data_IF_903211676468
#
_entry.id   IF_903211676468
#
_cell.length_a   1.000
_cell.length_b   1.000
_cell.length_c   1.000
_cell.angle_alpha   90.00
_cell.angle_beta   90.00
_cell.angle_gamma   90.00
#
_symmetry.space_group_name_H-M   'P 1'
#
loop_
_entity.id
_entity.type
_entity.pdbx_description
1 polymer ?
#
# COMPACT_ATOMS: atom_id res chain seq x y z
N UNK A 1 -18.76 4.27 -0.30
CA UNK A 1 -18.20 3.37 -0.12
C UNK A 1 -17.31 4.20 0.96
N UNK A 2 -17.07 3.78 2.29
CA UNK A 2 -16.01 4.55 3.16
C UNK A 2 -14.88 3.83 2.99
N UNK A 3 -14.02 4.44 3.54
CA UNK A 3 -12.52 3.88 3.64
C UNK A 3 -12.40 2.97 4.94
N UNK A 4 -13.65 3.01 5.82
CA UNK A 4 -13.96 2.13 6.65
C UNK A 4 -14.31 1.04 6.07
N UNK A 5 -15.13 0.83 5.57
CA UNK A 5 -15.39 -0.14 4.59
C UNK A 5 -14.83 -1.38 4.09
N UNK A 6 -13.65 -0.55 3.55
CA UNK A 6 -12.91 -0.61 2.08
C UNK A 6 -12.04 -1.81 3.37
N UNK A 7 -11.56 -1.47 4.41
CA UNK A 7 -10.56 -2.10 5.28
C UNK A 7 -10.88 -3.67 5.07
N UNK A 8 -12.35 -3.94 5.44
CA UNK A 8 -12.80 -5.39 5.52
C UNK A 8 -13.25 -5.72 3.92
N UNK A 9 -13.17 -5.11 3.18
CA UNK A 9 -13.55 -5.65 1.54
C UNK A 9 -12.42 -5.91 0.72
N UNK A 10 -11.43 -4.52 0.75
CA UNK A 10 -10.16 -4.35 -0.26
C UNK A 10 -9.17 -6.26 -0.12
N UNK A 11 -8.49 -6.08 -1.24
CA UNK A 11 -7.71 -7.40 -1.39
C UNK A 11 -6.66 -7.15 -2.30
N UNK A 12 -5.32 -7.44 -2.15
CA UNK A 12 -4.70 -7.60 -3.01
C UNK A 12 -4.79 -7.79 -4.61
N UNK A 13 -4.51 -6.88 -5.53
CA UNK A 13 -4.75 -6.93 -6.85
C UNK A 13 -3.63 -7.63 -7.63
N UNK A 14 -3.55 -8.99 -8.62
CA UNK A 14 -2.55 -9.40 -8.94
C UNK A 14 -2.53 -9.21 -10.85
N UNK A 15 -3.90 -9.14 -11.20
CA UNK A 15 -4.04 -8.70 -12.59
C UNK A 15 -4.90 -8.09 -12.56
N UNK A 16 -4.27 -7.47 -13.48
CA UNK A 16 -4.58 -6.07 -14.38
C UNK A 16 -5.64 -5.95 -15.74
N UNK A 17 -5.62 -4.72 -16.25
CA UNK A 17 -6.73 -4.72 -17.65
C UNK A 17 -5.36 -3.79 -17.93
N UNK A 18 -5.82 -3.22 -19.39
CA UNK A 18 -4.44 -2.60 -19.55
C UNK A 18 -5.38 -1.32 -20.11
N UNK A 19 -6.50 -0.89 -19.77
CA UNK A 19 -7.55 0.28 -19.46
C UNK A 19 -6.62 1.08 -18.56
N UNK A 20 -6.60 2.62 -19.20
CA UNK A 20 -5.65 3.77 -18.92
C UNK A 20 -6.88 4.19 -17.78
N UNK A 21 -6.02 4.93 -16.72
CA UNK A 21 -6.48 5.72 -15.70
C UNK A 21 -6.88 7.29 -16.29
N UNK A 22 -7.72 7.73 -16.46
CA UNK A 22 -7.80 9.13 -17.30
C UNK A 22 -7.09 10.14 -16.07
N UNK A 23 -6.35 11.02 -16.91
CA UNK A 23 -4.83 12.01 -16.26
C UNK A 23 -5.93 12.79 -14.83
N UNK A 24 -7.23 13.37 -15.27
CA UNK A 24 -7.96 13.33 -13.79
C UNK A 24 -7.86 12.64 -12.68
N UNK A 25 -8.07 11.75 -13.08
CA UNK A 25 -7.98 10.40 -11.81
C UNK A 25 -6.89 9.84 -11.53
N UNK A 26 -5.76 10.49 -12.27
CA UNK A 26 -4.37 10.40 -11.96
C UNK A 26 -4.39 11.16 -10.97
N UNK A 27 -4.28 12.67 -11.40
CA UNK A 27 -3.78 13.67 -10.28
C UNK A 27 -4.89 14.18 -9.03
N UNK A 28 -6.16 13.51 -9.08
CA UNK A 28 -7.27 13.36 -8.07
C UNK A 28 -6.36 12.21 -7.14
N UNK A 29 -5.38 11.07 -7.49
CA UNK A 29 -4.40 10.33 -6.87
C UNK A 29 -3.36 10.74 -6.24
N UNK A 30 -2.79 11.69 -7.23
CA UNK A 30 -1.43 12.29 -6.56
C UNK A 30 -1.71 12.95 -5.85
N UNK A 31 -2.78 13.97 -5.64
CA UNK A 31 -3.55 15.02 -4.48
C UNK A 31 -3.93 14.15 -3.56
N UNK A 32 -4.34 13.19 -3.50
CA UNK A 32 -4.90 12.64 -2.43
C UNK A 32 -3.37 12.00 -1.33
N UNK A 33 -2.40 11.89 -2.34
CA UNK A 33 -1.07 10.99 -1.60
C UNK A 33 -0.18 12.79 -1.01
N UNK A 34 -0.31 13.75 -1.87
CA UNK A 34 0.24 15.13 -1.01
C UNK A 34 -0.91 15.52 0.26
N UNK A 35 -1.65 15.29 -0.09
CA UNK A 35 -2.87 15.49 1.28
C UNK A 35 -2.70 14.76 2.46
N UNK A 36 -2.31 12.88 2.18
CA UNK A 36 -2.41 12.15 3.31
C UNK A 36 -1.88 12.52 4.42
N UNK A 37 -2.26 12.23 5.49
CA UNK A 37 -1.27 12.67 6.90
C UNK A 37 -0.92 11.65 7.03
N UNK A 38 0.09 11.37 8.08
CA UNK A 38 0.63 9.86 8.55
C UNK A 38 0.29 10.09 9.76
N UNK A 39 1.35 9.47 10.58
CA UNK A 39 1.08 9.05 12.45
C UNK A 39 2.54 10.28 12.39
N UNK A 40 3.18 10.44 11.74
CA UNK A 40 4.48 11.55 12.07
C UNK A 40 4.24 12.36 10.71
N UNK A 41 3.59 13.09 11.19
CA UNK A 41 3.55 14.46 9.87
C UNK A 41 4.45 15.48 9.97
N UNK A 42 5.71 15.21 10.56
CA UNK A 42 7.05 16.18 10.51
C UNK A 42 7.80 15.73 9.44
N UNK A 43 8.14 14.57 9.00
CA UNK A 43 8.80 13.30 8.57
C UNK A 43 8.61 13.64 7.25
N UNK A 44 9.26 14.19 6.22
CA UNK A 44 9.48 14.53 5.33
C UNK A 44 9.23 12.91 4.08
N UNK A 45 8.27 13.20 3.31
CA UNK A 45 8.08 11.87 2.13
C UNK A 45 7.99 13.00 1.23
N UNK A 46 7.91 11.56 0.14
CA UNK A 46 7.75 12.09 -1.34
C UNK A 46 6.67 11.06 -2.17
N UNK A 47 6.04 11.45 -3.01
CA UNK A 47 5.24 10.42 -3.42
C UNK A 47 6.02 10.50 -5.26
N UNK A 48 5.93 9.35 -5.34
CA UNK A 48 5.60 9.36 -7.44
C UNK A 48 5.04 8.48 -7.93
N UNK A 49 4.37 8.56 -8.93
CA UNK A 49 3.70 7.96 -9.61
C UNK A 49 4.19 8.01 -10.68
N UNK A 50 4.23 6.68 -11.59
CA UNK A 50 4.98 6.53 -12.59
C UNK A 50 3.87 4.86 -13.55
N UNK A 51 4.43 5.36 -15.02
CA UNK A 51 3.60 4.06 -15.58
C UNK A 51 5.24 3.00 -15.92
N UNK A 52 4.44 2.05 -16.52
CA UNK A 52 5.72 0.84 -16.18
C UNK A 52 6.33 0.85 -17.52
N UNK A 53 6.05 1.70 -18.35
CA UNK A 53 7.07 1.97 -19.66
C UNK A 53 8.36 2.56 -18.64
N UNK A 54 7.63 4.08 -18.53
CA UNK A 54 8.55 5.09 -17.58
C UNK A 54 9.78 4.66 -16.30
N UNK A 55 9.68 3.53 -16.24
CA UNK A 55 10.68 2.85 -15.26
C UNK A 55 10.79 1.36 -15.21
N UNK A 56 11.69 0.97 -14.68
CA UNK A 56 11.93 -0.71 -14.83
C UNK A 56 12.47 -1.11 -13.27
N UNK A 57 10.93 -1.46 -13.18
CA UNK A 57 11.33 -2.26 -11.78
C UNK A 57 12.35 -3.62 -11.87
N UNK A 58 12.86 -3.59 -10.69
CA UNK A 58 13.69 -4.86 -10.88
C UNK A 58 13.12 -5.86 -9.63
N UNK A 59 13.18 -6.85 -9.49
CA UNK A 59 12.55 -7.82 -8.45
C UNK A 59 12.05 -9.44 -8.78
N UNK A 60 12.01 -10.10 -8.19
CA UNK A 60 11.45 -11.73 -7.97
C UNK A 60 9.91 -11.31 -7.44
N UNK A 61 8.97 -11.87 -8.23
CA UNK A 61 7.87 -11.49 -7.93
C UNK A 61 6.93 -10.31 -7.44
N UNK A 62 7.28 -9.48 -8.97
CA UNK A 62 6.80 -8.09 -8.90
C UNK A 62 5.56 -8.60 -9.64
N UNK A 63 4.48 -7.87 -9.70
CA UNK A 63 2.68 -7.60 -10.11
C UNK A 63 3.63 -7.15 -11.16
N UNK A 64 2.99 -7.47 -12.56
CA UNK A 64 3.12 -6.57 -13.98
C UNK A 64 1.42 -5.51 -13.43
N UNK A 65 1.80 -4.29 -13.48
CA UNK A 65 0.35 -3.93 -13.42
C UNK A 65 0.77 -1.95 -14.46
N UNK A 66 0.10 -1.65 -15.03
CA UNK A 66 0.08 -0.38 -15.60
C UNK A 66 0.44 1.08 -15.00
N UNK A 67 0.28 1.27 -13.84
CA UNK A 67 0.79 2.05 -12.71
C UNK A 67 1.43 1.38 -11.73
N UNK A 68 2.17 2.25 -11.27
CA UNK A 68 3.04 2.03 -10.16
C UNK A 68 3.11 3.71 -9.25
N UNK A 69 2.98 4.12 -7.53
CA UNK A 69 3.28 4.60 -7.33
C UNK A 69 5.02 4.38 -5.81
N UNK A 70 5.46 5.16 -6.26
CA UNK A 70 6.71 5.00 -5.32
C UNK A 70 6.44 5.87 -3.79
N UNK A 71 6.86 5.23 -2.72
CA UNK A 71 6.66 6.43 -1.36
C UNK A 71 8.27 6.50 -1.42
N UNK A 72 9.12 7.98 -1.14
CA UNK A 72 10.45 7.96 -0.62
C UNK A 72 10.28 8.55 0.85
N UNK A 73 11.14 8.87 1.59
CA UNK A 73 11.06 9.27 3.10
C UNK A 73 12.29 9.33 3.35
N UNK A 74 12.37 10.38 4.23
CA UNK A 74 13.74 10.41 4.93
C UNK A 74 14.15 9.57 5.90
N UNK A 75 15.31 8.96 6.55
CA UNK A 75 15.71 7.83 7.46
C UNK A 75 15.46 8.90 8.77
N UNK A 76 14.33 8.61 9.23
CA UNK A 76 14.79 8.58 10.71
C UNK A 76 13.68 7.41 11.34
N UNK A 77 13.81 8.27 13.26
CA UNK A 77 12.83 7.09 13.82
C UNK A 77 11.01 7.17 13.43
N UNK A 78 10.45 6.05 13.37
CA UNK A 78 9.37 5.58 12.61
C UNK A 78 8.99 5.76 11.53
N UNK A 79 10.12 6.30 10.75
CA UNK A 79 9.77 6.24 8.90
C UNK A 79 9.51 5.20 8.31
N UNK A 80 9.56 4.61 8.20
CA UNK A 80 9.09 2.79 7.89
C UNK A 80 7.12 2.47 8.36
N UNK A 81 6.49 3.44 9.83
CA UNK A 81 5.76 3.30 9.87
C UNK A 81 4.87 4.25 9.19
N UNK A 82 5.24 5.40 9.53
CA UNK A 82 4.86 6.31 8.77
C UNK A 82 4.44 5.97 7.30
N UNK A 83 5.44 5.54 6.33
CA UNK A 83 5.18 5.22 5.11
C UNK A 83 4.18 4.21 5.07
N UNK A 84 3.96 3.10 5.84
CA UNK A 84 3.18 2.31 6.07
C UNK A 84 1.62 3.09 6.25
N UNK A 85 1.52 3.85 7.00
CA UNK A 85 0.18 4.10 7.18
C UNK A 85 -0.27 5.10 6.30
N UNK A 86 0.75 6.10 5.80
CA UNK A 86 0.43 6.81 4.07
C UNK A 86 0.16 6.16 3.22
N UNK A 87 0.62 5.16 3.37
CA UNK A 87 0.54 4.15 1.78
C UNK A 87 -0.55 2.92 1.72
N UNK A 88 -0.91 2.48 2.89
CA UNK A 88 -2.70 2.20 3.09
C UNK A 88 -3.46 2.75 3.46
N UNK A 89 -3.47 4.34 3.27
CA UNK A 89 -4.42 5.00 3.01
C UNK A 89 -4.70 5.22 1.60
N UNK A 90 -3.77 5.31 0.93
CA UNK A 90 -3.61 5.57 -0.59
C UNK A 90 -4.22 4.24 -1.18
N UNK A 91 -4.02 3.40 -0.19
CA UNK A 91 -4.29 2.09 -0.76
C UNK A 91 -6.37 1.63 -0.90
N UNK A 92 -6.30 2.44 0.34
CA UNK A 92 -8.08 2.28 0.49
C UNK A 92 -8.35 3.48 -0.10
N UNK A 93 -8.37 4.52 -0.63
CA UNK A 93 -8.10 5.31 -1.42
C UNK A 93 -8.68 4.53 -2.81
N UNK A 94 -7.55 4.16 -3.90
CA UNK A 94 -7.84 3.73 -4.81
C UNK A 94 -8.70 3.05 -4.84
N UNK A 95 -9.05 1.80 -3.65
CA UNK A 95 -10.22 0.71 -4.09
C UNK A 95 -11.55 1.21 -3.65
N UNK A 96 -11.58 2.35 -3.24
CA UNK A 96 -13.28 3.04 -3.20
C UNK A 96 -13.36 4.22 -4.84
N UNK A 97 -12.23 3.75 -5.81
CA UNK A 97 -12.53 4.45 -6.82
C UNK A 97 -12.95 3.35 -7.80
N UNK A 98 -12.75 1.97 -7.64
CA UNK A 98 -12.84 0.36 -8.12
C UNK A 98 -11.47 0.37 -8.45
N UNK A 99 -10.32 1.18 -7.89
CA UNK A 99 -8.91 0.67 -8.87
C UNK A 99 -8.41 -0.30 -7.47
N UNK A 100 -7.52 -1.13 -8.18
CA UNK A 100 -6.98 -2.32 -7.69
C UNK A 100 -5.49 -2.13 -7.06
N UNK A 101 -5.07 -2.64 -6.10
CA UNK A 101 -3.92 -2.13 -5.52
C UNK A 101 -2.84 -3.22 -4.70
N UNK A 102 -1.95 -3.78 -5.41
CA UNK A 102 -0.72 -4.94 -4.94
C UNK A 102 0.42 -3.73 -4.23
N UNK A 103 0.94 -4.04 -2.76
CA UNK A 103 2.06 -3.95 -2.67
C UNK A 103 3.34 -4.96 -3.23
N UNK A 104 4.43 -3.81 -3.27
CA UNK A 104 5.52 -4.92 -4.23
C UNK A 104 6.66 -5.05 -3.29
N UNK A 105 6.38 -6.17 -2.49
CA UNK A 105 7.17 -6.86 -1.64
C UNK A 105 9.15 -7.14 -1.95
N UNK A 106 9.62 -6.34 -2.15
CA UNK A 106 10.99 -6.60 -2.37
C UNK A 106 11.37 -5.70 -4.11
N UNK A 107 10.61 -4.99 -4.62
CA UNK A 107 10.83 -4.31 -5.72
C UNK A 107 11.81 -3.34 -5.97
N UNK A 108 12.63 -2.96 -6.54
CA UNK A 108 13.46 -1.84 -6.57
C UNK A 108 13.24 -1.17 -7.77
N UNK A 109 13.29 -0.01 -7.97
CA UNK A 109 13.62 0.69 -9.52
C UNK A 109 15.04 0.51 -9.65
N UNK A 110 15.20 0.97 -11.01
CA UNK A 110 16.62 0.45 -11.34
C UNK A 110 17.29 1.42 -11.52
N UNK A 111 16.80 2.67 -11.42
CA UNK A 111 17.37 4.07 -11.45
C UNK A 111 16.40 5.08 -10.02
N UNK A 112 17.02 5.43 -9.20
CA UNK A 112 16.59 6.39 -8.26
C UNK A 112 16.10 7.25 -8.24
N UNK A 113 14.69 7.60 -8.48
CA UNK A 113 14.21 8.69 -8.36
C UNK A 113 14.62 9.86 -8.23
N UNK A 114 14.74 10.18 -6.60
CA UNK A 114 14.90 11.22 -5.42
C UNK A 114 16.31 10.60 -4.46
N UNK A 115 17.14 11.54 -4.88
CA UNK A 115 18.61 11.14 -4.41
C UNK A 115 18.77 11.39 -2.99
N UNK A 116 18.15 12.18 -2.34
CA UNK A 116 18.10 13.06 -1.06
C UNK A 116 16.95 11.89 -0.07
N UNK A 117 16.13 11.14 -0.72
CA UNK A 117 15.25 10.09 0.60
C UNK A 117 15.25 8.87 0.14
N UNK A 118 15.24 7.92 0.61
CA UNK A 118 15.51 6.44 0.49
C UNK A 118 13.60 5.94 0.32
N UNK A 119 13.72 5.29 -1.13
CA UNK A 119 12.73 4.19 -1.58
C UNK A 119 12.13 3.36 -0.38
N UNK A 120 11.04 3.36 0.27
CA UNK A 120 10.68 2.97 1.45
C UNK A 120 9.34 1.87 1.00
N UNK A 121 8.00 2.32 -0.41
CA UNK A 121 7.65 1.14 -0.43
C UNK A 121 7.23 1.33 -1.78
N UNK A 122 6.72 0.44 -2.59
CA UNK A 122 6.09 0.70 -3.99
C UNK A 122 4.80 -0.08 -3.62
N UNK A 123 3.96 0.33 -4.82
CA UNK A 123 2.73 -0.70 -4.62
C UNK A 123 2.15 -0.07 -6.55
N UNK A 124 1.70 -1.50 -7.00
CA UNK A 124 1.19 -1.51 -8.01
C UNK A 124 -0.10 -1.23 -7.98
N UNK A 125 -1.00 -0.48 -9.21
CA UNK A 125 -2.22 -0.19 -9.35
C UNK A 125 -2.94 -0.12 -10.83
N UNK A 126 -4.43 -0.19 -10.72
CA UNK A 126 -5.14 0.14 -11.65
C UNK A 126 -6.20 -0.73 -12.01
N UNK A 127 -6.92 -1.05 -13.05
CA UNK A 127 -8.25 -1.86 -13.36
C UNK A 127 -7.88 -3.27 -13.32
N UNK A 128 -8.67 -3.58 -12.13
CA UNK A 128 -8.53 -5.26 -11.87
C UNK A 128 -9.22 -5.54 -13.01
N UNK A 129 -8.60 -7.00 -13.35
CA UNK A 129 -8.88 -7.97 -14.24
C UNK A 129 -9.65 -9.10 -13.33
N UNK A 130 -9.31 -9.09 -12.32
CA UNK A 130 -9.99 -10.17 -11.37
C UNK A 130 -11.02 -9.42 -10.14
N UNK A 131 -11.91 -9.99 -9.45
CA UNK A 131 -12.74 -9.70 -8.80
C UNK A 131 -12.12 -8.72 -7.33
N UNK A 132 -12.36 -7.16 -7.32
CA UNK A 132 -11.92 -6.50 -6.64
C UNK A 132 -12.01 -6.64 -4.65
N UNK A 133 -13.16 -7.33 -4.96
CA UNK A 133 -13.17 -7.11 -3.60
C UNK A 133 -13.31 -8.81 -3.10
N UNK A 134 -13.41 -8.99 -1.77
CA UNK A 134 -12.88 -10.19 -0.72
C UNK A 134 -14.46 -10.24 0.30
N UNK A 135 -15.16 -11.28 0.60
CA UNK A 135 -16.09 -11.66 1.27
C UNK A 135 -15.33 -11.75 2.35
N UNK A 136 -15.88 -12.07 4.16
CA UNK A 136 -15.54 -11.70 4.87
C UNK A 136 -15.18 -13.71 5.10
N UNK A 137 -15.17 -14.67 4.75
CA UNK A 137 -14.81 -16.04 4.49
C UNK A 137 -14.08 -15.96 3.54
N UNK A 138 -13.21 -15.05 2.96
CA UNK A 138 -12.20 -15.20 2.30
C UNK A 138 -10.69 -14.92 3.46
N UNK A 139 -11.06 -14.44 4.54
CA UNK A 139 -10.53 -13.89 5.32
C UNK A 139 -9.77 -15.30 5.93
N UNK A 140 -8.52 -15.80 5.55
CA UNK A 140 -7.59 -16.65 6.41
C UNK A 140 -6.09 -15.46 7.59
N UNK A 141 -7.34 -15.63 8.74
CA UNK A 141 -6.20 -15.08 9.43
C UNK A 141 -5.54 -15.98 10.03
N UNK A 142 -4.24 -15.52 11.10
CA UNK A 142 -3.40 -16.25 11.29
C UNK A 142 -4.01 -16.22 12.76
N UNK A 143 -3.81 -17.17 13.83
CA UNK A 143 -4.70 -17.46 15.30
C UNK A 143 -3.66 -16.17 15.87
N UNK A 144 -4.10 -15.81 17.12
CA UNK A 144 -3.91 -14.42 17.50
C UNK A 144 -2.73 -15.39 18.79
N UNK A 145 -2.53 -16.90 19.05
CA UNK A 145 -1.86 -17.62 19.68
C UNK A 145 -0.43 -17.19 19.22
N UNK A 146 -0.42 -17.63 18.07
CA UNK A 146 0.38 -17.98 17.06
C UNK A 146 1.58 -16.32 16.48
N UNK A 147 0.56 -15.04 16.68
CA UNK A 147 1.18 -13.49 16.31
C UNK A 147 1.50 -13.00 17.49
N UNK A 148 1.49 -13.51 18.86
CA UNK A 148 1.70 -12.37 19.70
C UNK A 148 2.13 -13.36 21.18
N UNK A 149 3.29 -13.39 21.34
CA UNK A 149 3.93 -14.04 22.66
C UNK A 149 4.32 -12.81 24.07
N UNK A 150 3.27 -12.71 24.98
CA UNK A 150 3.04 -11.79 26.24
C UNK A 150 4.05 -12.65 26.97
N UNK A 151 4.84 -11.66 27.35
CA UNK A 151 5.75 -11.84 27.95
C UNK A 151 5.94 -10.59 29.29
N UNK A 152 5.53 -11.08 30.30
CA UNK A 152 5.44 -9.87 31.39
C UNK A 152 4.24 -10.62 32.62
N UNK A 153 4.51 -9.60 34.13
CA UNK A 153 4.48 -9.99 35.54
C UNK A 153 2.82 -9.98 35.35
N UNK A 154 1.88 -10.19 34.46
CA UNK A 154 0.40 -9.97 34.57
C UNK A 154 0.22 -11.75 34.14
N UNK A 155 -0.13 -11.89 35.82
CA UNK A 155 -1.06 -13.36 36.16
C UNK A 155 -1.90 -14.32 34.81
N UNK A 156 -1.73 -15.22 34.99
CA UNK A 156 -2.68 -15.77 33.92
C UNK A 156 -4.15 -15.24 33.12
N UNK A 157 -4.59 -14.34 32.14
CA UNK A 157 -5.24 -13.81 31.73
C UNK A 157 -6.05 -15.36 31.05
N UNK A 158 -6.86 -15.05 32.07
CA UNK A 158 -8.38 -16.31 32.18
C UNK A 158 -8.67 -16.30 30.75
N UNK A 159 -8.47 -16.77 29.57
CA UNK A 159 -9.56 -17.05 28.62
C UNK A 159 -11.11 -17.11 28.57
N UNK A 160 -11.87 -15.88 28.77
CA UNK A 160 -12.81 -16.27 28.45
C UNK A 160 -13.41 -15.50 27.18
N UNK A 161 -13.84 -16.83 26.20
CA UNK A 161 -14.00 -16.56 25.31
C UNK A 161 -15.56 -16.97 24.79
#
# INVERSE_FOLDING_TARGET
>A
MTSYEAIFRRRSIRKYKNDEISPTMLEKIERFGEDAVGIRPDIRVKWKIFRKEDHQLKGLFRVDAPYYVALYSEICEDYRKNAGCLMEQLSLYLFTKGIGSCYQGGAKLKTDIEKDLELVMIMAFGYPAEPLERSYEDFRRIELKKLVTIRGAFGKVQRKL
#
